data_IF_991284174106
#
_entry.id   IF_991284174106
#
_cell.length_a   1.000
_cell.length_b   1.000
_cell.length_c   1.000
_cell.angle_alpha   90.00
_cell.angle_beta   90.00
_cell.angle_gamma   90.00
#
_symmetry.space_group_name_H-M   'P 1'
#
loop_
_entity.id
_entity.type
_entity.pdbx_description
1 polymer ?
#
# COMPACT_ATOMS: atom_id res chain seq x y z
N UNK A 1 41.88 46.80 36.25
CA UNK A 1 41.81 46.25 35.14
C UNK A 1 41.68 44.08 35.49
N UNK A 2 40.55 44.36 35.65
CA UNK A 2 39.28 42.85 35.92
C UNK A 2 39.88 42.10 34.18
N UNK A 3 40.16 40.73 34.17
CA UNK A 3 40.95 40.05 33.43
C UNK A 3 39.31 39.51 32.69
N UNK A 4 39.42 39.90 31.47
CA UNK A 4 38.24 39.40 30.15
C UNK A 4 38.90 37.84 30.20
N UNK A 5 38.33 36.90 30.89
CA UNK A 5 38.23 35.82 30.16
C UNK A 5 37.68 35.21 29.13
N UNK A 6 38.35 34.67 27.75
CA UNK A 6 37.40 34.66 26.89
C UNK A 6 36.40 33.61 27.01
N UNK A 7 35.31 33.88 26.56
CA UNK A 7 34.50 32.96 26.30
C UNK A 7 34.19 31.98 25.30
N UNK A 8 34.42 30.75 26.07
CA UNK A 8 34.41 29.65 25.08
C UNK A 8 33.65 29.29 24.00
N UNK A 9 33.50 29.31 22.57
CA UNK A 9 32.31 29.21 22.01
C UNK A 9 31.56 27.84 22.50
N UNK A 10 30.58 28.39 22.72
CA UNK A 10 29.31 26.79 22.72
C UNK A 10 29.51 25.96 21.68
N UNK A 11 30.27 24.74 21.81
CA UNK A 11 29.58 23.40 20.45
C UNK A 11 28.65 23.47 20.68
N UNK A 12 28.26 23.96 19.26
CA UNK A 12 27.25 23.67 19.16
C UNK A 12 26.44 22.25 18.86
N UNK A 13 25.80 21.71 19.51
CA UNK A 13 25.32 20.30 19.33
C UNK A 13 25.11 19.92 17.62
N UNK A 14 25.48 18.72 17.44
CA UNK A 14 25.64 18.52 16.17
C UNK A 14 24.45 18.61 15.42
N UNK A 15 22.85 18.91 15.93
CA UNK A 15 21.87 19.08 15.80
C UNK A 15 21.25 20.53 15.67
N UNK A 16 22.54 21.49 15.91
CA UNK A 16 21.98 22.99 15.99
C UNK A 16 22.67 23.37 14.52
N UNK A 17 23.55 22.67 13.80
CA UNK A 17 24.07 22.37 12.51
C UNK A 17 23.01 22.47 11.68
N UNK A 18 22.91 22.88 10.51
CA UNK A 18 22.25 22.98 9.57
C UNK A 18 22.21 21.42 8.73
N UNK A 19 23.46 20.66 8.87
CA UNK A 19 23.91 19.68 8.02
C UNK A 19 23.20 18.24 9.17
N UNK A 20 23.28 18.54 10.89
CA UNK A 20 22.82 17.68 11.79
C UNK A 20 21.40 17.38 11.77
N UNK A 21 20.84 18.60 11.23
CA UNK A 21 19.39 18.70 11.37
C UNK A 21 18.69 18.37 9.67
N UNK A 22 19.65 18.65 9.16
CA UNK A 22 19.15 17.61 7.52
C UNK A 22 19.32 15.92 7.46
N UNK A 23 20.35 15.71 8.25
CA UNK A 23 20.31 14.30 8.95
C UNK A 23 19.48 13.57 9.02
N UNK A 24 18.93 14.60 10.70
CA UNK A 24 17.96 14.18 11.27
C UNK A 24 16.78 14.52 10.60
N UNK A 25 15.79 15.17 10.05
CA UNK A 25 15.05 15.41 8.57
C UNK A 25 15.38 14.00 7.88
N UNK A 26 16.33 13.34 7.62
CA UNK A 26 16.53 12.58 6.51
C UNK A 26 16.49 11.18 7.38
N UNK A 27 16.58 10.73 8.39
CA UNK A 27 16.23 9.95 9.40
C UNK A 27 14.64 9.63 9.88
N UNK A 28 13.99 10.28 9.79
CA UNK A 28 12.65 10.58 10.14
C UNK A 28 12.16 10.44 8.47
N UNK A 29 12.17 11.15 7.57
CA UNK A 29 11.89 10.68 6.44
C UNK A 29 12.01 8.95 6.36
N UNK A 30 13.40 8.46 6.11
CA UNK A 30 13.46 7.07 5.72
C UNK A 30 12.47 6.00 6.53
N UNK A 31 12.54 6.37 8.55
CA UNK A 31 11.29 5.93 9.12
C UNK A 31 9.93 5.51 8.58
N UNK A 32 9.54 6.61 7.98
CA UNK A 32 8.89 6.91 7.09
C UNK A 32 8.13 6.51 6.42
N UNK A 33 9.52 5.85 5.13
CA UNK A 33 9.38 5.44 4.24
C UNK A 33 8.73 4.03 4.24
N UNK A 34 9.16 3.24 5.65
CA UNK A 34 9.08 1.57 5.27
C UNK A 34 7.30 1.31 5.87
N UNK A 35 6.66 1.92 4.84
CA UNK A 35 5.79 1.44 4.31
C UNK A 35 5.25 0.50 3.87
N UNK A 36 3.97 -0.92 4.07
CA UNK A 36 4.33 -1.91 3.51
C UNK A 36 3.40 -2.04 2.60
N UNK A 37 2.72 -0.62 1.65
CA UNK A 37 1.82 0.22 0.91
C UNK A 37 2.67 0.65 -0.54
N UNK A 38 3.55 0.77 -0.49
CA UNK A 38 4.54 1.66 -1.40
C UNK A 38 5.95 0.71 -2.18
N UNK A 39 6.36 0.26 -2.90
CA UNK A 39 7.30 -0.05 -3.38
C UNK A 39 8.51 1.64 -3.73
N UNK A 40 7.63 2.68 -3.91
CA UNK A 40 8.31 3.76 -3.87
C UNK A 40 8.94 4.54 -2.77
N UNK A 41 9.88 5.34 -2.13
CA UNK A 41 9.43 6.33 -1.20
C UNK A 41 9.04 7.82 -2.00
N UNK A 42 7.90 7.70 -2.46
CA UNK A 42 7.71 8.79 -3.28
C UNK A 42 7.36 10.11 -2.08
N UNK A 43 6.96 9.81 -1.24
CA UNK A 43 7.25 11.18 -0.07
C UNK A 43 8.46 11.30 0.59
N UNK A 44 9.65 10.99 -0.33
CA UNK A 44 10.76 11.26 -0.32
C UNK A 44 11.70 11.84 -1.36
N UNK A 45 10.83 12.18 -2.76
CA UNK A 45 11.36 13.07 -3.82
C UNK A 45 11.52 14.57 -3.32
N UNK A 46 10.81 14.96 -2.12
CA UNK A 46 10.50 16.45 -2.21
C UNK A 46 11.94 16.78 -0.74
N UNK A 47 12.17 16.10 0.35
CA UNK A 47 13.09 16.35 1.30
C UNK A 47 14.46 15.99 0.60
N UNK A 48 14.80 15.17 -0.18
CA UNK A 48 15.75 14.77 -0.99
C UNK A 48 16.03 15.87 -2.42
N UNK A 49 14.87 16.85 -3.05
CA UNK A 49 15.53 18.05 -3.57
C UNK A 49 15.74 18.94 -2.52
N UNK A 50 15.00 19.08 -1.70
CA UNK A 50 15.64 20.34 -0.38
C UNK A 50 16.75 20.28 0.04
N UNK A 51 17.54 18.95 0.55
CA UNK A 51 18.73 18.70 0.49
C UNK A 51 19.83 18.78 -0.52
N UNK A 52 19.35 18.10 -1.45
CA UNK A 52 20.14 18.46 -2.59
C UNK A 52 20.77 19.88 -3.21
N UNK A 53 19.60 21.02 -3.14
CA UNK A 53 19.53 21.98 -3.63
C UNK A 53 19.89 22.67 -2.45
N UNK A 54 20.10 22.58 -1.28
CA UNK A 54 21.06 23.26 0.18
C UNK A 54 22.23 22.95 0.07
N UNK A 55 22.39 21.84 -0.43
CA UNK A 55 23.85 21.58 -0.41
C UNK A 55 24.83 22.13 -1.35
N UNK A 56 23.58 22.29 -2.21
CA UNK A 56 24.56 22.56 -3.69
C UNK A 56 24.66 24.40 -3.49
N UNK A 57 23.85 25.17 -2.55
CA UNK A 57 23.48 26.64 -1.60
C UNK A 57 25.06 26.56 -1.48
N UNK A 58 25.09 25.83 -0.02
CA UNK A 58 26.45 25.66 0.90
C UNK A 58 27.64 25.67 -0.03
N UNK A 59 27.98 24.59 -0.88
CA UNK A 59 29.16 24.53 -1.66
C UNK A 59 29.25 25.82 -2.27
N UNK A 60 28.28 26.58 -3.13
CA UNK A 60 28.68 27.65 -3.71
C UNK A 60 28.99 28.90 -3.03
N UNK A 61 28.61 28.96 -1.58
CA UNK A 61 29.32 30.02 -0.56
C UNK A 61 30.70 29.87 -0.24
N UNK A 62 30.81 28.53 0.01
CA UNK A 62 32.33 28.33 -0.25
C UNK A 62 33.32 28.08 -1.32
N UNK A 63 32.91 28.02 -2.49
CA UNK A 63 33.92 28.50 -3.53
C UNK A 63 33.18 29.48 -4.60
N UNK A 64 34.49 30.30 -5.12
CA UNK A 64 34.18 30.92 -6.23
C UNK A 64 32.72 30.24 -7.25
N UNK A 65 32.09 31.17 -7.67
CA UNK A 65 30.74 30.80 -8.66
C UNK A 65 30.77 30.08 -9.60
N UNK A 66 30.88 28.87 -9.58
CA UNK A 66 30.96 27.62 -10.66
C UNK A 66 30.06 28.70 -11.93
N UNK A 67 30.67 28.56 -12.71
CA UNK A 67 29.37 28.54 -14.47
C UNK A 67 28.85 27.88 -14.50
N UNK A 68 28.31 26.98 -14.47
CA UNK A 68 27.63 25.59 -14.66
C UNK A 68 26.38 25.44 -13.31
N UNK A 69 26.25 26.46 -12.51
CA UNK A 69 25.41 25.93 -11.75
C UNK A 69 23.69 25.82 -11.77
N UNK A 70 23.91 27.03 -12.69
CA UNK A 70 22.46 27.16 -12.72
C UNK A 70 21.79 25.78 -13.30
N UNK A 71 22.20 25.77 -14.94
CA UNK A 71 22.24 24.42 -15.74
C UNK A 71 22.14 23.15 -14.74
N UNK A 72 22.50 23.16 -13.89
CA UNK A 72 22.86 21.82 -12.83
C UNK A 72 21.70 22.22 -11.86
N UNK A 73 21.05 22.92 -11.23
CA UNK A 73 19.80 22.80 -10.59
C UNK A 73 18.70 22.46 -11.17
N UNK A 74 18.59 23.69 -12.53
CA UNK A 74 17.67 22.75 -13.18
C UNK A 74 17.67 21.41 -13.94
N UNK A 75 19.07 20.70 -14.40
CA UNK A 75 19.41 19.44 -14.48
C UNK A 75 19.00 18.24 -13.22
N UNK A 76 19.33 18.69 -12.17
CA UNK A 76 18.12 17.93 -11.16
C UNK A 76 16.83 18.20 -10.78
N UNK A 77 16.40 19.11 -11.08
CA UNK A 77 15.22 19.63 -11.26
C UNK A 77 14.30 18.43 -12.32
N UNK A 78 14.86 18.67 -13.22
CA UNK A 78 14.29 18.01 -14.50
C UNK A 78 14.01 16.82 -14.08
N UNK A 79 15.04 16.06 -13.69
CA UNK A 79 15.07 14.48 -13.30
C UNK A 79 14.94 13.98 -12.11
N UNK A 80 14.19 15.14 -11.26
CA UNK A 80 13.88 14.67 -9.89
C UNK A 80 11.92 15.40 -10.07
N UNK A 81 11.82 15.53 -11.64
CA UNK A 81 9.95 15.53 -11.78
C UNK A 81 10.11 14.24 -12.91
N UNK A 82 11.10 13.84 -13.87
CA UNK A 82 10.90 12.41 -14.26
C UNK A 82 10.93 11.49 -14.02
N UNK A 83 11.92 10.91 -12.38
CA UNK A 83 11.39 10.48 -10.93
C UNK A 83 10.20 10.63 -10.44
N UNK A 84 9.57 11.18 -10.43
CA UNK A 84 8.30 11.54 -10.17
C UNK A 84 7.43 10.94 -11.18
N UNK A 85 7.47 11.31 -12.21
CA UNK A 85 6.59 11.17 -13.04
C UNK A 85 6.17 9.31 -13.50
N UNK A 86 7.75 8.59 -13.39
CA UNK A 86 7.43 7.44 -13.93
C UNK A 86 7.93 6.85 -12.39
N UNK A 87 7.74 6.78 -11.17
CA UNK A 87 7.51 6.48 -10.23
C UNK A 87 6.03 6.74 -9.93
N UNK A 88 4.85 7.35 -10.41
CA UNK A 88 4.07 7.55 -10.02
C UNK A 88 3.35 6.76 -11.02
N UNK A 89 3.51 6.54 -12.73
CA UNK A 89 3.40 5.81 -13.08
C UNK A 89 2.44 4.46 -12.56
N UNK A 90 3.32 3.74 -11.58
CA UNK A 90 2.13 2.63 -11.35
C UNK A 90 1.77 2.77 -10.00
N UNK A 91 0.43 2.12 -10.22
CA UNK A 91 -0.62 2.65 -9.38
C UNK A 91 -0.63 0.85 -8.36
N UNK A 92 -0.37 1.22 -6.69
CA UNK A 92 -0.16 0.20 -5.76
C UNK A 92 -1.29 -0.56 -5.92
N UNK A 93 -0.74 -2.05 -6.17
CA UNK A 93 -1.57 -3.04 -6.80
C UNK A 93 -2.65 -3.50 -7.86
N UNK A 94 -2.86 -2.32 -8.16
CA UNK A 94 -3.18 -1.74 -9.86
C UNK A 94 -2.15 -2.16 -11.01
N UNK A 95 -2.09 -1.47 -11.55
CA UNK A 95 -1.25 -1.58 -13.05
C UNK A 95 -0.46 -0.09 -13.00
N UNK A 96 -0.34 -0.09 -14.47
CA UNK A 96 -0.07 1.48 -15.05
C UNK A 96 -1.03 2.47 -14.71
N UNK A 97 -0.68 3.89 -14.76
CA UNK A 97 -1.73 4.60 -14.22
C UNK A 97 -2.60 4.98 -15.99
N UNK A 98 -1.62 5.00 -17.05
CA UNK A 98 -2.06 5.25 -18.28
C UNK A 98 -3.26 3.81 -18.72
N UNK A 99 -3.10 3.13 -18.06
CA UNK A 99 -4.01 2.27 -18.20
C UNK A 99 -5.17 2.04 -17.08
N UNK A 100 -5.49 2.99 -16.32
CA UNK A 100 -6.74 3.31 -15.21
C UNK A 100 -7.93 4.29 -15.78
N UNK A 101 -8.80 3.61 -16.51
CA UNK A 101 -9.64 4.26 -17.82
C UNK A 101 -10.95 3.35 -17.46
N UNK A 102 -11.18 2.71 -16.69
CA UNK A 102 -12.23 2.01 -16.45
C UNK A 102 -12.88 3.12 -14.66
N UNK A 103 -14.20 3.39 -15.08
CA UNK A 103 -14.62 4.48 -13.85
C UNK A 103 -15.51 3.02 -12.91
N UNK A 104 -14.74 3.32 -11.72
CA UNK A 104 -15.16 2.11 -10.94
C UNK A 104 -16.52 2.29 -10.16
N UNK A 105 -17.09 3.76 -10.13
CA UNK A 105 -18.14 4.01 -9.60
C UNK A 105 -19.38 3.62 -10.68
N UNK A 106 -18.88 3.54 -11.59
CA UNK A 106 -19.88 3.08 -12.68
C UNK A 106 -20.36 1.00 -11.93
N UNK A 107 -19.23 0.54 -11.68
CA UNK A 107 -19.50 -0.92 -10.37
C UNK A 107 -20.46 -0.80 -9.09
N UNK A 108 -19.59 0.04 -8.46
CA UNK A 108 -19.93 0.38 -7.04
C UNK A 108 -20.16 2.11 -6.61
N UNK A 109 -21.29 2.71 -6.62
CA UNK A 109 -21.02 4.17 -6.23
C UNK A 109 -20.36 5.06 -5.06
N UNK A 110 -20.01 4.03 -3.90
CA UNK A 110 -19.09 3.90 -3.12
C UNK A 110 -17.18 4.45 -3.50
N UNK A 111 -17.39 3.70 -4.87
CA UNK A 111 -16.01 4.34 -5.96
C UNK A 111 -15.68 5.16 -6.61
N UNK A 112 -17.03 6.03 -6.84
CA UNK A 112 -17.08 7.44 -7.66
C UNK A 112 -15.72 8.00 -7.39
N UNK A 113 -15.35 8.21 -8.83
CA UNK A 113 -13.90 9.72 -8.83
C UNK A 113 -12.74 8.77 -8.61
N UNK A 114 -13.16 7.53 -8.80
CA UNK A 114 -11.66 6.18 -8.92
C UNK A 114 -12.05 5.72 -10.32
N UNK A 115 -10.68 5.33 -10.98
CA UNK A 115 -9.98 5.02 -11.97
C UNK A 115 -9.34 3.59 -11.66
N UNK A 116 -9.29 2.82 -12.43
CA UNK A 116 -8.56 1.78 -12.50
C UNK A 116 -8.73 0.74 -13.70
N UNK A 117 -7.64 -0.39 -13.54
CA UNK A 117 -7.76 -1.24 -15.10
C UNK A 117 -8.79 -2.00 -15.65
N UNK A 118 -9.07 -2.69 -16.69
CA UNK A 118 -9.91 -3.48 -17.31
C UNK A 118 -10.06 -5.09 -16.51
N UNK A 119 -8.38 -5.29 -15.64
CA UNK A 119 -8.77 -6.86 -14.93
C UNK A 119 -9.16 -6.52 -13.39
N UNK A 120 -9.10 -5.29 -12.78
CA UNK A 120 -9.59 -4.91 -11.44
C UNK A 120 -10.95 -4.75 -11.75
N UNK A 121 -11.47 -3.44 -12.71
CA UNK A 121 -12.84 -3.40 -12.95
C UNK A 121 -13.50 -5.24 -13.51
N UNK A 122 -13.06 -5.98 -14.25
CA UNK A 122 -13.72 -7.24 -14.40
C UNK A 122 -13.82 -8.00 -12.71
N UNK A 123 -12.50 -7.95 -12.13
CA UNK A 123 -12.69 -8.69 -10.42
C UNK A 123 -13.94 -7.97 -9.80
N UNK A 124 -14.10 -6.76 -9.87
CA UNK A 124 -15.43 -5.85 -8.96
C UNK A 124 -16.40 -6.02 -9.39
N UNK A 125 -16.69 -6.51 -11.24
CA UNK A 125 -17.93 -6.92 -11.30
C UNK A 125 -18.36 -8.36 -11.37
N UNK A 126 -17.49 -9.21 -11.29
CA UNK A 126 -17.69 -10.71 -10.69
C UNK A 126 -17.85 -9.94 -9.16
N UNK A 127 -17.63 -9.60 -8.01
CA UNK A 127 -17.79 -9.57 -6.75
C UNK A 127 -19.10 -9.10 -6.99
N UNK A 128 -19.45 -8.26 -7.77
CA UNK A 128 -21.18 -7.33 -7.54
C UNK A 128 -22.03 -8.76 -7.71
N UNK A 129 -21.82 -9.17 -9.03
CA UNK A 129 -23.18 -10.31 -9.55
C UNK A 129 -22.67 -11.40 -8.82
N UNK A 130 -21.50 -11.84 -8.14
CA UNK A 130 -21.56 -12.98 -6.80
C UNK A 130 -22.44 -12.46 -6.12
N UNK A 131 -22.09 -11.29 -5.18
CA UNK A 131 -22.94 -10.50 -4.10
C UNK A 131 -24.64 -10.80 -4.36
N UNK A 132 -24.83 -10.72 -5.50
CA UNK A 132 -26.70 -10.40 -5.63
C UNK A 132 -26.88 -11.38 -5.79
N UNK A 133 -25.91 -12.80 -6.30
CA UNK A 133 -26.27 -13.93 -6.78
C UNK A 133 -26.77 -15.14 -5.31
N UNK A 134 -25.59 -14.47 -4.24
CA UNK A 134 -25.52 -15.50 -3.26
C UNK A 134 -25.90 -14.81 -2.03
N UNK A 135 -26.09 -13.93 -2.25
CA UNK A 135 -26.75 -12.61 -1.14
C UNK A 135 -26.03 -12.32 0.05
N UNK A 136 -26.67 -11.36 1.07
CA UNK A 136 -25.33 -10.70 1.91
C UNK A 136 -24.84 -11.85 2.62
N UNK A 137 -24.92 -13.18 2.79
CA UNK A 137 -24.03 -13.70 3.77
C UNK A 137 -22.74 -14.15 3.02
N UNK A 138 -21.95 -13.64 2.61
CA UNK A 138 -20.95 -14.25 2.10
C UNK A 138 -19.19 -13.38 2.46
N UNK A 139 -18.05 -14.12 2.36
CA UNK A 139 -16.67 -14.18 2.50
C UNK A 139 -15.69 -13.72 0.72
N UNK A 140 -15.26 -12.99 1.04
CA UNK A 140 -14.32 -12.85 0.27
C UNK A 140 -12.69 -13.14 0.79
N UNK A 141 -12.10 -14.16 0.09
CA UNK A 141 -10.53 -14.57 0.51
C UNK A 141 -9.35 -14.36 -0.38
N UNK A 142 -8.42 -14.24 -0.50
CA UNK A 142 -7.96 -13.83 1.47
C UNK A 142 -7.91 -12.53 1.30
N UNK A 143 -8.24 -11.40 0.03
CA UNK A 143 -7.28 -10.27 0.44
C UNK A 143 -8.05 -9.35 -0.41
N UNK A 144 -9.28 -9.23 -0.06
CA UNK A 144 -10.62 -8.44 -0.89
C UNK A 144 -11.20 -7.13 0.39
N UNK A 145 -10.31 -6.69 0.75
CA UNK A 145 -10.94 -5.89 2.35
C UNK A 145 -12.21 -4.84 2.01
N UNK A 146 -13.29 -4.51 2.13
CA UNK A 146 -14.03 -3.86 2.13
C UNK A 146 -15.43 -4.53 1.44
N UNK A 147 -14.99 -5.80 1.02
CA UNK A 147 -15.99 -6.49 -0.05
C UNK A 147 -17.51 -6.27 0.82
N UNK A 148 -17.78 -6.13 1.85
CA UNK A 148 -19.21 -5.95 2.82
C UNK A 148 -19.08 -4.52 2.62
N UNK A 149 -18.90 -3.73 3.11
CA UNK A 149 -19.05 -1.91 2.56
C UNK A 149 -19.29 -2.08 0.91
N UNK A 150 -18.51 -2.41 0.25
CA UNK A 150 -18.95 -1.85 -1.60
C UNK A 150 -20.59 -2.35 -1.93
N UNK A 151 -20.56 -4.02 -1.53
CA UNK A 151 -21.84 -4.61 -1.35
C UNK A 151 -23.25 -4.08 -0.43
N UNK A 152 -22.75 -3.53 0.47
CA UNK A 152 -23.47 -2.89 1.65
C UNK A 152 -24.19 -4.13 2.25
N UNK A 153 -23.45 -5.04 3.11
CA UNK A 153 -24.16 -6.55 3.49
C UNK A 153 -23.25 -6.45 4.95
N UNK A 154 -23.16 -7.04 6.02
CA UNK A 154 -22.98 -7.19 7.37
C UNK A 154 -21.48 -8.34 6.68
N UNK A 155 -20.29 -8.19 7.19
CA UNK A 155 -19.50 -9.04 7.31
C UNK A 155 -19.86 -10.29 8.58
N UNK A 156 -19.35 -11.63 7.48
CA UNK A 156 -19.76 -12.57 8.39
C UNK A 156 -18.33 -12.90 9.13
N UNK A 157 -17.55 -12.74 9.53
CA UNK A 157 -16.08 -12.37 10.02
C UNK A 157 -15.69 -11.32 10.41
N UNK A 158 -14.65 -11.03 11.46
CA UNK A 158 -14.27 -10.06 12.51
C UNK A 158 -13.62 -9.20 11.42
N UNK A 159 -12.59 -9.93 10.97
CA UNK A 159 -11.35 -9.65 9.62
C UNK A 159 -11.90 -9.68 8.59
N UNK A 160 -11.44 -8.80 8.00
CA UNK A 160 -11.39 -8.11 6.88
C UNK A 160 -10.10 -9.12 5.90
N UNK A 161 -9.02 -8.95 6.06
CA UNK A 161 -8.01 -9.65 5.63
C UNK A 161 -7.36 -10.95 6.89
N UNK A 162 -7.85 -12.24 6.50
CA UNK A 162 -8.20 -13.21 6.98
C UNK A 162 -7.16 -14.47 6.84
N UNK A 163 -5.60 -13.37 7.07
CA UNK A 163 -4.38 -14.13 6.78
C UNK A 163 -3.65 -14.41 8.41
N UNK A 164 -2.74 -14.67 8.85
CA UNK A 164 -2.39 -15.71 9.89
C UNK A 164 -1.29 -13.91 10.48
N UNK A 165 -0.90 -13.28 10.15
CA UNK A 165 -0.50 -11.70 10.38
C UNK A 165 -1.36 -11.29 11.68
N UNK A 166 -2.77 -11.43 10.85
CA UNK A 166 -4.07 -10.53 10.97
C UNK A 166 -4.23 -11.04 12.71
N UNK A 167 -4.57 -12.46 12.54
CA UNK A 167 -4.95 -13.37 14.33
C UNK A 167 -3.66 -13.78 14.94
N UNK A 168 -2.80 -13.73 14.45
CA UNK A 168 -0.87 -14.03 15.38
C UNK A 168 -1.03 -15.17 15.45
N UNK A 169 -1.61 -16.07 14.36
CA UNK A 169 -1.86 -17.50 14.13
C UNK A 169 -2.78 -18.23 14.95
N UNK A 170 -3.31 -17.10 15.59
CA UNK A 170 -4.84 -17.82 16.29
C UNK A 170 -6.34 -17.93 15.20
N UNK A 171 -6.66 -18.84 14.44
CA UNK A 171 -7.30 -19.03 13.88
C UNK A 171 -9.03 -19.18 14.42
N UNK A 172 -9.21 -19.62 15.47
CA UNK A 172 -10.45 -19.80 16.58
C UNK A 172 -11.63 -19.33 16.08
N UNK A 173 -11.37 -17.89 15.94
CA UNK A 173 -12.33 -17.09 15.97
C UNK A 173 -12.81 -17.01 14.76
N UNK A 174 -12.39 -16.77 13.92
CA UNK A 174 -12.57 -17.33 12.81
C UNK A 174 -13.21 -18.75 11.94
N UNK A 175 -12.80 -20.21 12.56
CA UNK A 175 -13.29 -20.65 12.12
C UNK A 175 -14.39 -21.65 13.22
N UNK A 176 -14.52 -20.83 14.61
CA UNK A 176 -16.11 -20.91 15.34
C UNK A 176 -16.96 -19.56 14.63
N UNK A 177 -16.52 -18.30 13.78
CA UNK A 177 -17.56 -18.26 13.11
C UNK A 177 -17.93 -18.55 11.84
N UNK A 178 -17.46 -19.49 11.32
CA UNK A 178 -17.13 -19.99 9.83
C UNK A 178 -18.68 -20.96 9.88
N UNK A 179 -18.49 -21.58 11.19
CA UNK A 179 -18.86 -23.13 11.26
C UNK A 179 -20.17 -22.42 12.10
N UNK A 180 -20.84 -20.73 12.82
CA UNK A 180 -21.78 -20.74 13.27
C UNK A 180 -22.71 -20.37 12.40
N UNK A 181 -21.80 -19.23 11.44
CA UNK A 181 -22.58 -18.48 9.99
C UNK A 181 -22.76 -18.66 8.94
N UNK A 182 -21.92 -20.08 8.57
CA UNK A 182 -21.47 -20.77 6.95
C UNK A 182 -21.96 -19.78 6.46
N UNK A 183 -21.05 -18.55 5.70
CA UNK A 183 -21.28 -17.60 5.07
C UNK A 183 -20.45 -18.56 3.36
N UNK A 184 -20.74 -18.20 1.88
CA UNK A 184 -20.44 -18.31 0.78
C UNK A 184 -19.27 -18.19 0.75
N UNK A 185 -18.31 -18.99 0.69
CA UNK A 185 -16.66 -17.85 0.35
C UNK A 185 -16.84 -17.61 -1.15
N UNK A 186 -15.91 -16.59 -1.38
CA UNK A 186 -15.60 -16.35 -3.16
C UNK A 186 -13.82 -16.26 -2.71
N UNK A 187 -13.84 -17.01 -3.14
CA UNK A 187 -11.86 -17.05 -2.93
C UNK A 187 -10.92 -16.63 -4.19
N UNK A 188 -10.46 -15.85 -4.41
CA UNK A 188 -9.60 -15.42 -5.35
C UNK A 188 -8.71 -16.06 -6.40
N UNK A 189 -8.65 -15.90 -7.26
CA UNK A 189 -7.77 -17.13 -8.53
C UNK A 189 -6.09 -16.73 -8.54
N UNK A 190 -6.20 -15.52 -8.55
CA UNK A 190 -5.15 -15.13 -8.45
C UNK A 190 -3.74 -15.59 -7.05
N UNK A 191 -4.86 -15.96 -6.17
CA UNK A 191 -3.38 -16.61 -5.54
C UNK A 191 -3.65 -17.84 -5.27
N UNK A 192 -3.85 -18.72 -6.61
CA UNK A 192 -4.38 -20.28 -6.38
C UNK A 192 -2.44 -21.15 -6.45
N UNK A 193 -1.31 -20.25 -6.96
CA UNK A 193 -0.01 -20.44 -6.46
C UNK A 193 0.63 -20.36 -4.82
N UNK A 194 -0.25 -19.27 -4.21
CA UNK A 194 -0.11 -19.29 -2.67
C UNK A 194 -0.64 -20.40 -1.69
N UNK A 195 -2.13 -20.66 -2.38
CA UNK A 195 -2.95 -21.22 -1.14
C UNK A 195 -2.43 -22.45 -0.49
N UNK A 196 -1.37 -23.18 -1.54
CA UNK A 196 -1.27 -24.26 -1.63
C UNK A 196 0.64 -24.02 -0.65
N UNK A 197 1.06 -22.89 -0.69
CA UNK A 197 2.25 -23.13 0.20
C UNK A 197 2.82 -21.99 1.02
N UNK A 198 1.87 -20.57 1.08
CA UNK A 198 1.88 -19.58 1.79
C UNK A 198 1.14 -19.69 2.85
N UNK A 199 2.15 -19.91 3.98
CA UNK A 199 1.52 -19.99 5.81
C UNK A 199 0.29 -18.86 6.28
N UNK A 200 0.85 -17.88 5.46
CA UNK A 200 -0.57 -16.65 5.79
C UNK A 200 -1.65 -17.04 5.61
N UNK A 201 -2.04 -18.15 4.65
CA UNK A 201 -3.63 -18.57 3.83
C UNK A 201 -3.77 -19.58 4.28
N UNK A 202 -3.63 -19.93 5.34
CA UNK A 202 -3.92 -21.22 6.06
C UNK A 202 -5.65 -21.20 6.23
N UNK A 203 -6.17 -20.08 6.56
CA UNK A 203 -7.64 -20.58 6.82
C UNK A 203 -8.18 -20.45 5.20
N UNK A 204 -7.68 -19.85 4.66
CA UNK A 204 -8.04 -20.09 2.73
C UNK A 204 -7.76 -21.43 2.34
N UNK A 205 -6.80 -22.19 2.45
CA UNK A 205 -6.27 -23.41 2.27
C UNK A 205 -6.97 -24.12 2.79
N UNK A 206 -7.56 -24.36 4.03
CA UNK A 206 -8.61 -25.53 4.75
C UNK A 206 -9.90 -25.41 4.35
N UNK A 207 -10.49 -24.21 3.90
CA UNK A 207 -12.01 -23.74 3.26
C UNK A 207 -11.59 -24.63 1.70
N UNK A 208 -10.76 -24.30 0.82
CA UNK A 208 -10.89 -24.73 -0.11
C UNK A 208 -10.47 -26.26 -0.84
N UNK A 209 -9.66 -26.77 0.16
CA UNK A 209 -9.46 -28.45 0.57
C UNK A 209 -10.69 -29.14 1.24
N UNK A 210 -11.72 -28.65 2.48
CA UNK A 210 -12.65 -28.91 3.16
C UNK A 210 -13.45 -28.57 2.36
N UNK A 211 -13.90 -27.98 0.95
CA UNK A 211 -15.28 -27.25 0.85
C UNK A 211 -15.53 -27.76 -0.69
N UNK A 212 -16.94 -27.50 -1.00
CA UNK A 212 -17.37 -27.86 -2.39
C UNK A 212 -17.11 -26.34 -3.22
N UNK A 213 -16.64 -26.47 -4.72
CA UNK A 213 -16.84 -25.51 -5.42
C UNK A 213 -18.16 -25.61 -5.73
N UNK A 214 -19.12 -24.24 -6.11
CA UNK A 214 -20.49 -24.35 -6.79
C UNK A 214 -20.45 -24.36 -7.95
N UNK A 215 -19.41 -23.23 -7.93
CA UNK A 215 -19.31 -22.19 -9.40
C UNK A 215 -17.25 -21.92 -9.42
N UNK A 216 -17.63 -21.23 -10.78
CA UNK A 216 -16.31 -19.88 -11.37
C UNK A 216 -16.35 -19.37 -12.18
N UNK A 217 -16.01 -18.40 -11.48
CA UNK A 217 -15.94 -16.76 -12.20
C UNK A 217 -14.35 -16.80 -13.18
N UNK A 218 -14.29 -15.86 -13.78
CA UNK A 218 -12.77 -15.40 -14.07
C UNK A 218 -12.14 -15.12 -13.16
N UNK A 219 -12.46 -14.58 -12.07
CA UNK A 219 -11.18 -14.00 -11.06
C UNK A 219 -11.81 -14.92 -9.57
N UNK A 220 -13.12 -15.68 -9.30
CA UNK A 220 -13.24 -16.21 -7.74
C UNK A 220 -13.45 -17.67 -8.16
N UNK A 221 -12.81 -18.65 -7.22
CA UNK A 221 -13.90 -19.84 -6.78
C UNK A 221 -15.07 -19.60 -5.98
N UNK A 222 -16.02 -19.95 -5.97
CA UNK A 222 -17.21 -19.86 -4.92
C UNK A 222 -17.10 -21.56 -4.42
N UNK A 223 -17.10 -21.33 -3.05
CA UNK A 223 -17.57 -22.52 -2.26
C UNK A 223 -17.99 -22.69 -1.32
N UNK A 224 -18.80 -23.30 -0.67
CA UNK A 224 -19.43 -23.94 0.36
C UNK A 224 -19.10 -25.19 1.09
N UNK A 225 -20.12 -25.33 2.11
CA UNK A 225 -20.23 -26.90 2.26
C UNK A 225 -18.82 -27.34 3.00
N UNK A 226 -17.94 -26.47 3.68
CA UNK A 226 -17.04 -26.51 4.18
C UNK A 226 -17.23 -27.16 5.67
N UNK A 227 -15.89 -28.58 6.16
CA UNK A 227 -16.31 -28.68 7.48
C UNK A 227 -14.28 -28.34 7.66
N UNK A 228 -14.16 -27.69 9.56
CA UNK A 228 -12.98 -27.24 10.04
C UNK A 228 -13.13 -27.49 10.98
#
# INVERSE_FOLDING_TARGET
>A
RNPVHPVNPVKKTPFETPFGLALLLLGITWCASVSWGYNLPILFATPWVWAGMEVTRVLTEAVKPIRFLKPYRFGMLIALLLSFRIGHEFVYRDGRRSEMNEPMGAIFPQLSGIYSDAETAKLYRDLKQLSERYGPNFKTLPAFPQANFLTKTPPPLPLDWVVNRETNGDITLIFKNLNEKHPVIFIQKSFRQKIESDPELEVTRRIFQNGTVLEETSNFWVISNYAL
#
